data_IF_905017228947
#
_entry.id   IF_905017228947
#
_cell.length_a   1.000
_cell.length_b   1.000
_cell.length_c   1.000
_cell.angle_alpha   90.00
_cell.angle_beta   90.00
_cell.angle_gamma   90.00
#
_symmetry.space_group_name_H-M   'P 1'
#
loop_
_entity.id
_entity.type
_entity.pdbx_description
1 polymer ?
#
# COMPACT_ATOMS: atom_id res chain seq x y z
N UNK A 1 6.01 23.59 1.10
CA UNK A 1 5.71 22.47 1.88
C UNK A 1 5.49 21.29 1.64
N UNK A 2 6.72 20.01 2.32
CA UNK A 2 7.34 19.03 2.31
C UNK A 2 6.29 18.25 2.95
N UNK A 3 5.28 17.41 2.08
CA UNK A 3 4.84 16.36 2.41
C UNK A 3 5.78 15.31 2.40
N UNK A 4 6.62 14.95 3.22
CA UNK A 4 7.54 13.41 3.28
C UNK A 4 6.05 12.58 4.22
N UNK A 5 5.85 11.65 3.97
CA UNK A 5 5.10 10.72 3.99
C UNK A 5 6.41 9.64 4.10
N UNK A 6 6.73 9.84 5.28
CA UNK A 6 7.63 8.90 5.74
C UNK A 6 7.36 7.65 6.19
N UNK A 7 7.87 6.15 6.32
CA UNK A 7 7.32 5.11 6.63
C UNK A 7 6.79 5.63 7.88
N UNK A 8 5.35 4.56 7.97
CA UNK A 8 4.66 4.60 9.23
C UNK A 8 5.26 5.40 10.47
N UNK A 9 4.96 6.31 10.68
CA UNK A 9 5.14 7.37 11.63
C UNK A 9 4.41 8.36 12.60
N UNK A 10 3.85 7.93 13.71
CA UNK A 10 3.03 9.30 14.41
C UNK A 10 3.51 10.91 13.75
N UNK A 11 2.52 11.55 13.47
CA UNK A 11 2.93 12.90 13.06
C UNK A 11 3.17 13.46 14.97
N UNK A 12 4.17 14.58 14.91
CA UNK A 12 4.90 15.19 15.96
C UNK A 12 3.85 15.78 16.83
N UNK A 13 2.62 16.67 16.42
CA UNK A 13 1.30 16.66 16.98
C UNK A 13 0.77 16.07 17.77
N UNK A 14 0.53 14.27 17.30
CA UNK A 14 -0.49 13.44 17.88
C UNK A 14 0.56 12.53 18.86
N UNK A 15 2.20 13.19 18.67
CA UNK A 15 2.64 12.41 19.38
C UNK A 15 2.55 13.14 20.76
N UNK A 16 2.62 14.71 20.53
CA UNK A 16 2.13 15.46 21.91
C UNK A 16 0.98 15.07 22.17
N UNK A 17 0.03 15.18 21.68
CA UNK A 17 -1.59 14.40 22.32
C UNK A 17 -1.47 13.51 22.58
N UNK A 18 -1.22 12.00 22.37
CA UNK A 18 -0.77 10.98 23.32
C UNK A 18 0.27 10.77 24.24
N UNK A 19 1.17 11.69 24.33
CA UNK A 19 2.13 12.25 25.74
C UNK A 19 1.37 12.75 26.95
N UNK A 20 0.40 13.46 26.25
CA UNK A 20 -0.80 14.47 27.38
C UNK A 20 -1.72 13.59 27.53
N UNK A 21 -2.80 12.85 27.08
CA UNK A 21 -3.35 11.75 27.42
C UNK A 21 -3.45 10.73 27.58
N UNK A 22 -2.36 9.50 27.71
CA UNK A 22 -2.17 8.24 28.33
C UNK A 22 -1.72 8.60 29.92
N UNK A 23 -0.87 9.28 30.50
CA UNK A 23 -0.69 9.53 31.81
C UNK A 23 -1.61 10.00 32.50
N UNK A 24 -2.93 10.40 31.80
CA UNK A 24 -4.20 11.03 32.74
C UNK A 24 -5.15 9.46 32.58
N UNK A 25 -5.02 9.16 31.61
CA UNK A 25 -5.82 7.58 31.42
C UNK A 25 -5.34 6.77 32.31
N UNK A 26 -4.33 6.70 32.90
CA UNK A 26 -3.69 5.61 33.90
C UNK A 26 -3.31 6.56 35.13
N UNK A 27 -3.32 5.73 36.28
CA UNK A 27 -3.57 6.49 37.57
C UNK A 27 -1.73 6.14 38.14
N UNK A 28 -1.51 5.32 37.89
CA UNK A 28 -0.60 4.93 38.28
C UNK A 28 1.25 4.97 37.20
N UNK A 29 2.26 4.75 37.76
CA UNK A 29 3.07 5.04 36.88
C UNK A 29 3.74 3.27 36.20
N UNK A 30 3.13 2.10 36.70
CA UNK A 30 3.15 1.05 36.75
C UNK A 30 2.11 0.41 35.41
N UNK A 31 0.65 1.49 36.14
CA UNK A 31 0.08 1.08 34.59
C UNK A 31 -0.05 1.72 33.77
N UNK A 32 0.79 2.87 33.48
CA UNK A 32 1.18 3.47 32.35
C UNK A 32 2.31 2.64 31.65
N UNK A 33 2.87 2.03 32.16
CA UNK A 33 4.14 0.87 31.04
C UNK A 33 3.14 -0.36 30.81
N UNK A 34 2.42 -1.07 31.84
CA UNK A 34 1.21 -1.96 31.63
C UNK A 34 0.40 -1.67 30.00
N UNK A 35 -0.34 -0.50 30.01
CA UNK A 35 -1.07 -0.15 28.72
C UNK A 35 -0.11 -0.50 28.19
N UNK A 36 1.61 0.37 27.69
CA UNK A 36 1.98 -0.26 26.56
C UNK A 36 2.12 -1.55 25.99
N UNK A 37 2.46 -2.60 27.33
CA UNK A 37 2.64 -4.13 27.29
C UNK A 37 1.54 -4.56 26.75
N UNK A 38 0.03 -4.19 27.25
CA UNK A 38 -1.19 -4.71 26.69
C UNK A 38 -1.52 -4.01 25.29
N UNK A 39 -0.41 -3.09 24.55
CA UNK A 39 -0.71 -2.54 23.58
C UNK A 39 0.54 -3.84 22.48
N UNK A 40 1.27 -4.64 22.89
CA UNK A 40 2.06 -5.12 22.30
C UNK A 40 3.47 -4.90 22.05
N UNK A 41 3.91 -3.81 23.30
CA UNK A 41 5.27 -3.57 23.17
C UNK A 41 6.15 -4.69 23.39
N UNK A 42 7.08 -4.67 22.85
CA UNK A 42 8.14 -5.93 23.03
C UNK A 42 8.60 -5.61 24.60
N UNK A 43 9.09 -6.52 25.85
CA UNK A 43 9.67 -6.17 26.96
C UNK A 43 11.01 -5.15 26.45
N UNK A 44 11.88 -5.52 25.91
CA UNK A 44 13.23 -5.27 25.64
C UNK A 44 12.59 -3.28 25.13
N UNK A 45 11.63 -2.79 25.35
CA UNK A 45 11.51 -1.09 25.13
C UNK A 45 10.51 -0.69 26.22
N UNK A 46 10.54 -1.80 27.28
CA UNK A 46 9.72 -1.46 28.60
C UNK A 46 10.57 -1.61 29.23
N UNK A 47 11.35 -2.38 29.61
CA UNK A 47 12.22 -2.79 31.18
C UNK A 47 13.06 -1.74 31.15
N UNK A 48 13.75 -1.22 30.93
CA UNK A 48 14.50 -0.42 31.70
C UNK A 48 13.45 0.84 32.86
N UNK A 49 12.46 1.05 31.91
CA UNK A 49 11.32 1.69 32.62
C UNK A 49 10.72 1.58 33.72
N UNK A 50 10.41 -0.24 33.20
CA UNK A 50 9.60 -0.59 34.45
C UNK A 50 10.67 -1.14 35.49
N UNK A 51 11.75 -1.33 35.39
CA UNK A 51 12.99 -1.26 36.43
C UNK A 51 13.15 0.13 37.57
N UNK A 52 13.47 1.04 36.19
CA UNK A 52 13.09 2.55 37.30
C UNK A 52 11.77 2.58 38.20
N UNK A 53 10.27 2.36 37.31
CA UNK A 53 9.66 2.44 38.26
C UNK A 53 9.34 1.25 39.87
N UNK A 54 9.99 0.60 39.78
CA UNK A 54 10.12 -0.96 40.32
C UNK A 54 11.14 -0.10 41.84
N UNK A 55 12.61 0.59 41.34
CA UNK A 55 13.31 0.47 41.87
C UNK A 55 13.99 1.94 42.70
N UNK A 56 13.57 3.30 41.67
CA UNK A 56 14.01 4.37 42.13
C UNK A 56 12.78 5.36 41.00
N UNK A 57 11.07 5.05 41.98
CA UNK A 57 9.92 5.48 41.22
C UNK A 57 10.21 7.25 41.18
N UNK A 58 10.91 8.09 42.37
CA UNK A 58 11.26 9.16 42.31
C UNK A 58 11.70 10.00 40.53
N UNK A 59 13.02 8.97 40.59
CA UNK A 59 13.43 9.50 39.27
C UNK A 59 13.01 9.65 37.71
N UNK A 60 11.72 8.92 37.89
CA UNK A 60 10.65 8.81 36.07
C UNK A 60 9.31 9.71 36.79
N UNK A 61 8.62 10.45 35.80
CA UNK A 61 7.46 10.56 35.66
C UNK A 61 6.75 9.96 34.46
N UNK A 62 5.60 10.23 34.48
CA UNK A 62 4.10 9.31 33.55
C UNK A 62 4.53 10.04 32.33
N UNK A 63 4.63 11.55 32.16
CA UNK A 63 4.70 11.85 30.59
C UNK A 63 6.08 11.30 30.51
N UNK A 64 7.07 11.14 31.16
CA UNK A 64 8.24 10.42 30.30
C UNK A 64 8.47 8.96 29.75
N UNK A 65 7.47 8.49 30.87
CA UNK A 65 7.47 6.81 30.30
C UNK A 65 6.96 6.70 29.06
N UNK A 66 5.72 7.78 28.85
CA UNK A 66 4.91 7.68 27.67
C UNK A 66 5.49 8.51 26.52
N UNK A 67 6.53 9.30 26.75
CA UNK A 67 7.15 9.61 25.81
C UNK A 67 8.23 8.90 25.28
N UNK A 68 9.12 8.54 25.87
CA UNK A 68 9.91 7.16 25.61
C UNK A 68 9.84 6.24 25.05
N UNK A 69 8.49 5.72 25.33
CA UNK A 69 7.93 4.56 24.52
C UNK A 69 7.57 4.87 23.55
N UNK A 70 6.76 5.80 23.13
CA UNK A 70 6.72 6.47 21.68
C UNK A 70 7.58 6.89 20.68
N UNK A 71 8.46 7.30 21.56
CA UNK A 71 9.87 7.62 20.57
C UNK A 71 10.21 6.38 20.18
N UNK A 72 10.42 5.89 20.90
CA UNK A 72 11.25 3.72 20.74
C UNK A 72 9.96 3.36 19.93
N UNK A 73 8.98 2.92 19.69
CA UNK A 73 7.92 2.40 18.65
C UNK A 73 7.48 3.03 17.79
N UNK A 74 8.21 4.52 17.43
CA UNK A 74 7.97 5.62 15.70
C UNK A 74 9.37 5.28 15.60
N UNK A 75 10.64 4.96 16.16
CA UNK A 75 11.76 4.58 15.43
C UNK A 75 11.92 3.25 14.95
N UNK A 76 11.00 2.32 15.24
CA UNK A 76 11.28 1.08 14.91
C UNK A 76 10.71 0.97 13.71
N UNK A 77 9.90 1.62 12.80
CA UNK A 77 9.41 1.28 11.58
C UNK A 77 8.65 0.57 11.28
N UNK A 78 8.53 -0.26 10.46
CA UNK A 78 7.15 -1.16 10.29
C UNK A 78 7.22 -1.96 11.36
N UNK A 79 8.50 -2.63 12.08
CA UNK A 79 8.07 -3.68 12.93
C UNK A 79 7.13 -2.88 14.27
N UNK A 80 7.03 -1.63 14.59
CA UNK A 80 6.31 -1.50 15.55
C UNK A 80 5.26 -0.47 14.88
N UNK A 81 4.50 -0.94 13.99
CA UNK A 81 3.51 -0.53 12.77
C UNK A 81 2.21 -1.45 14.39
N UNK A 82 1.68 -2.19 14.54
CA UNK A 82 1.28 -2.85 14.81
C UNK A 82 1.30 -2.38 16.42
N UNK A 83 2.01 -2.22 17.31
CA UNK A 83 1.77 -1.86 18.80
C UNK A 83 1.68 -0.33 18.61
N UNK A 84 1.66 0.42 17.56
CA UNK A 84 1.37 1.51 17.31
C UNK A 84 -0.19 1.74 17.20
N UNK A 85 -0.70 0.97 15.84
CA UNK A 85 -1.99 1.17 16.20
C UNK A 85 -2.99 0.67 16.80
N UNK A 86 -2.02 -0.65 18.01
CA UNK A 86 -3.19 -0.73 19.08
C UNK A 86 -2.99 0.19 20.06
N UNK A 87 -2.08 0.89 20.27
CA UNK A 87 -1.94 2.68 21.19
C UNK A 87 -3.07 3.11 21.22
N UNK A 88 -3.11 3.86 19.24
CA UNK A 88 -4.02 4.56 18.71
C UNK A 88 -5.31 4.12 19.16
N UNK A 89 -5.68 2.63 18.42
CA UNK A 89 -7.21 1.96 18.77
C UNK A 89 -7.54 2.52 20.64
N UNK A 90 -6.60 2.05 21.19
CA UNK A 90 -7.07 1.61 22.87
C UNK A 90 -7.55 3.27 23.01
N UNK A 91 -6.89 4.21 23.06
CA UNK A 91 -7.09 5.91 22.93
C UNK A 91 -7.86 5.95 22.50
N UNK A 92 -8.66 5.67 21.01
CA UNK A 92 -9.45 6.30 20.52
C UNK A 92 -10.81 5.40 20.93
N UNK A 93 -11.34 3.99 21.39
CA UNK A 93 -11.76 3.55 22.08
C UNK A 93 -11.82 3.84 23.33
N UNK A 94 -11.21 4.91 24.18
CA UNK A 94 -11.60 4.86 25.69
C UNK A 94 -12.41 5.68 26.21
N UNK A 95 -13.90 5.00 26.46
CA UNK A 95 -15.49 5.84 26.69
C UNK A 95 -15.53 6.20 28.35
N UNK A 96 -14.56 4.73 29.30
CA UNK A 96 -14.74 5.08 30.95
C UNK A 96 -13.76 5.95 31.13
N UNK A 97 -14.19 7.37 31.60
CA UNK A 97 -13.15 8.26 32.69
C UNK A 97 -13.28 7.89 34.40
N UNK A 98 -14.00 7.08 34.76
CA UNK A 98 -14.17 7.10 35.55
C UNK A 98 -12.76 6.74 36.68
N UNK A 99 -12.40 6.16 35.92
CA UNK A 99 -10.63 5.22 36.13
C UNK A 99 -9.71 6.78 36.21
N UNK A 100 -10.02 7.52 35.77
CA UNK A 100 -9.43 8.82 36.11
C UNK A 100 -9.27 9.69 37.52
N UNK A 101 -8.06 10.77 37.71
CA UNK A 101 -8.76 10.70 39.16
C UNK A 101 -9.47 11.99 38.87
N UNK A 102 -10.55 12.59 39.71
CA UNK A 102 -11.70 13.45 39.66
C UNK A 102 -11.28 14.38 38.65
N UNK A 103 -10.33 15.28 39.15
CA UNK A 103 -9.90 16.69 38.56
C UNK A 103 -9.40 16.78 36.97
N UNK A 104 -9.03 15.37 36.71
CA UNK A 104 -8.30 15.33 35.33
C UNK A 104 -9.12 14.58 34.09
N UNK A 105 -10.58 14.06 34.52
CA UNK A 105 -11.54 13.14 34.00
C UNK A 105 -11.86 14.18 32.75
N UNK A 106 -12.26 15.48 32.72
CA UNK A 106 -12.96 16.47 32.30
C UNK A 106 -11.62 16.82 30.82
N UNK A 107 -10.36 16.97 31.20
CA UNK A 107 -9.34 17.03 30.80
C UNK A 107 -8.76 15.93 29.99
N UNK A 108 -8.77 14.61 30.42
CA UNK A 108 -8.77 13.56 29.56
C UNK A 108 -9.73 13.10 28.53
N UNK A 109 -11.30 13.51 28.83
CA UNK A 109 -12.18 13.29 28.00
C UNK A 109 -12.14 14.37 27.05
N UNK A 110 -11.58 15.69 27.10
CA UNK A 110 -11.09 16.58 25.62
C UNK A 110 -9.97 16.12 25.07
N UNK A 111 -8.42 15.95 25.45
CA UNK A 111 -7.82 14.99 25.18
C UNK A 111 -8.32 13.89 24.36
N UNK A 112 -8.79 12.94 24.28
CA UNK A 112 -9.37 11.65 23.96
C UNK A 112 -10.11 12.24 22.81
N UNK A 113 -10.87 12.94 22.92
CA UNK A 113 -11.87 13.31 21.54
C UNK A 113 -10.56 14.08 20.74
N UNK A 114 -10.11 15.12 21.19
CA UNK A 114 -8.91 15.80 19.94
C UNK A 114 -8.56 14.59 19.43
N UNK A 115 -7.60 13.81 20.10
CA UNK A 115 -6.98 12.46 19.35
C UNK A 115 -8.10 12.15 18.43
N UNK A 116 -9.38 11.90 18.38
CA UNK A 116 -10.01 11.21 17.52
C UNK A 116 -10.26 12.16 16.67
N UNK A 117 -10.58 13.53 16.51
CA UNK A 117 -10.72 14.42 15.52
C UNK A 117 -9.60 14.53 14.74
N UNK A 118 -8.31 14.36 15.51
CA UNK A 118 -7.13 14.25 14.21
C UNK A 118 -7.44 12.83 13.57
N UNK A 119 -7.19 11.78 13.77
CA UNK A 119 -7.31 10.46 13.52
C UNK A 119 -8.55 10.64 12.64
N UNK A 120 -9.82 11.26 12.42
CA UNK A 120 -10.74 10.73 11.89
C UNK A 120 -10.47 11.57 10.32
N UNK A 121 -9.92 13.17 10.75
CA UNK A 121 -9.71 13.97 9.36
C UNK A 121 -8.36 13.36 8.95
N UNK A 122 -7.92 12.80 9.23
CA UNK A 122 -6.48 11.54 8.60
C UNK A 122 -6.97 10.64 7.38
N UNK A 123 -7.94 9.81 8.34
CA UNK A 123 -8.39 8.61 7.72
C UNK A 123 -9.73 9.65 6.55
N UNK A 124 -9.83 10.43 6.80
CA UNK A 124 -11.13 11.09 5.79
C UNK A 124 -10.44 11.46 4.60
N UNK A 125 -9.62 12.15 4.87
CA UNK A 125 -8.14 12.07 3.65
C UNK A 125 -7.55 11.02 2.95
N UNK A 126 -7.28 10.16 3.38
CA UNK A 126 -6.72 8.53 3.16
C UNK A 126 -7.68 8.16 2.47
N UNK A 127 -9.29 8.12 2.85
CA UNK A 127 -10.34 7.72 1.80
C UNK A 127 -11.02 8.25 0.91
N UNK A 128 -10.80 9.27 0.90
CA UNK A 128 -10.93 10.57 -0.52
C UNK A 128 -9.97 10.24 -1.43
N UNK A 129 -8.54 9.85 -0.98
CA UNK A 129 -7.36 10.04 -1.87
C UNK A 129 -7.53 8.64 -2.70
N UNK A 130 -7.54 7.62 -1.70
CA UNK A 130 -8.25 6.27 -2.23
C UNK A 130 -9.19 6.25 -3.20
N UNK A 131 -10.44 6.69 -3.09
CA UNK A 131 -11.75 6.80 -4.31
C UNK A 131 -11.18 7.45 -5.30
N UNK A 132 -10.49 9.07 -4.98
CA UNK A 132 -10.08 9.31 -6.29
C UNK A 132 -9.09 8.36 -7.57
N UNK A 133 -8.40 7.88 -6.72
CA UNK A 133 -7.27 6.84 -7.09
C UNK A 133 -7.95 5.50 -8.21
N UNK A 134 -8.97 4.94 -7.13
CA UNK A 134 -9.74 4.21 -7.77
C UNK A 134 -10.31 4.75 -8.61
N UNK A 135 -11.53 5.82 -9.15
CA UNK A 135 -11.80 6.69 -10.17
C UNK A 135 -11.06 7.06 -11.14
N UNK A 136 -9.90 7.14 -11.06
CA UNK A 136 -8.44 7.24 -11.98
C UNK A 136 -8.09 5.81 -12.80
N UNK A 137 -8.24 5.10 -11.44
CA UNK A 137 -7.60 3.35 -12.32
C UNK A 137 -8.77 3.01 -12.63
N UNK A 138 -10.04 3.16 -13.25
CA UNK A 138 -11.54 3.02 -13.43
C UNK A 138 -11.11 3.52 -14.76
N UNK A 139 -11.27 4.81 -15.06
CA UNK A 139 -10.96 5.22 -16.35
C UNK A 139 -9.88 5.10 -17.32
N UNK A 140 -8.88 4.76 -17.07
CA UNK A 140 -7.79 4.11 -17.62
C UNK A 140 -8.00 2.97 -17.49
N UNK A 141 -8.75 1.75 -17.41
CA UNK A 141 -8.45 0.75 -17.42
C UNK A 141 -8.91 -0.14 -18.93
N UNK A 142 -10.16 0.98 -19.42
CA UNK A 142 -10.19 0.75 -20.50
C UNK A 142 -9.48 1.06 -21.68
N UNK A 143 -8.90 1.96 -21.39
CA UNK A 143 -7.56 2.04 -22.33
C UNK A 143 -6.25 1.55 -22.15
N UNK A 144 -5.72 1.45 -20.94
CA UNK A 144 -5.28 0.50 -20.50
C UNK A 144 -4.84 -1.34 -21.77
N UNK A 145 -6.49 -1.66 -21.15
CA UNK A 145 -6.78 -2.81 -21.96
C UNK A 145 -6.87 -2.72 -23.33
N UNK A 146 -7.07 -1.71 -24.33
CA UNK A 146 -7.55 -1.41 -25.23
C UNK A 146 -5.41 -1.75 -25.93
N UNK A 147 -4.66 -0.39 -24.91
CA UNK A 147 -3.53 -0.66 -25.39
C UNK A 147 -2.65 -2.14 -24.94
N UNK A 148 -2.97 -2.77 -24.09
CA UNK A 148 -2.32 -4.33 -24.34
C UNK A 148 -3.32 -4.61 -25.36
N UNK A 149 -4.21 -5.11 -25.68
CA UNK A 149 -4.98 -5.71 -27.14
C UNK A 149 -4.30 -5.22 -28.01
N UNK A 150 -3.72 -3.85 -28.24
CA UNK A 150 -3.04 -3.65 -29.49
C UNK A 150 -1.62 -3.77 -29.67
N UNK A 151 -1.22 -4.11 -28.55
CA UNK A 151 0.35 -4.39 -28.36
C UNK A 151 0.85 -6.01 -28.75
N UNK A 152 -0.37 -6.65 -28.30
CA UNK A 152 0.02 -8.38 -28.40
C UNK A 152 -0.60 -8.40 -29.70
N UNK A 153 -1.26 -7.62 -30.01
CA UNK A 153 -1.70 -8.17 -31.98
C UNK A 153 -0.13 -7.41 -32.81
N UNK A 154 0.40 -6.45 -32.22
CA UNK A 154 1.33 -5.82 -33.19
C UNK A 154 2.43 -6.41 -33.00
N UNK A 155 2.80 -7.52 -31.59
CA UNK A 155 4.13 -8.52 -31.46
C UNK A 155 3.56 -9.53 -32.34
N UNK A 156 2.24 -10.09 -32.03
CA UNK A 156 2.13 -11.22 -33.43
C UNK A 156 2.25 -11.14 -35.01
N UNK A 157 1.76 -9.86 -35.28
CA UNK A 157 2.11 -9.51 -36.06
C UNK A 157 4.10 -9.20 -36.48
N UNK A 158 4.35 -8.31 -35.70
CA UNK A 158 5.66 -8.47 -35.94
C UNK A 158 6.91 -9.41 -35.78
N UNK A 159 6.48 -10.99 -35.00
CA UNK A 159 6.87 -11.89 -34.69
C UNK A 159 6.44 -12.86 -36.41
N UNK A 160 5.10 -12.89 -36.83
CA UNK A 160 4.92 -13.63 -38.18
C UNK A 160 5.60 -12.62 -39.34
N UNK A 161 6.10 -11.44 -39.40
CA UNK A 161 6.50 -10.91 -40.08
C UNK A 161 8.06 -11.09 -40.29
N UNK A 162 8.85 -11.10 -39.32
CA UNK A 162 9.87 -11.63 -39.10
C UNK A 162 10.37 -12.98 -39.29
N UNK A 163 9.32 -13.87 -39.28
CA UNK A 163 8.94 -15.40 -39.48
C UNK A 163 9.51 -15.48 -41.07
N UNK A 164 8.10 -14.43 -42.17
CA UNK A 164 8.14 -14.78 -43.22
C UNK A 164 9.32 -14.16 -43.43
N UNK A 165 10.22 -13.24 -43.37
CA UNK A 165 11.27 -12.57 -43.98
C UNK A 165 12.63 -13.95 -44.12
N UNK A 166 12.90 -14.57 -42.73
CA UNK A 166 13.57 -15.67 -42.44
C UNK A 166 13.44 -16.50 -43.48
N UNK A 167 11.99 -17.19 -44.04
CA UNK A 167 11.72 -17.77 -44.68
C UNK A 167 12.40 -17.55 -46.08
N UNK A 168 12.07 -16.19 -46.82
CA UNK A 168 12.59 -15.92 -48.31
C UNK A 168 13.67 -16.62 -48.43
N UNK A 169 14.88 -16.41 -47.83
CA UNK A 169 16.01 -16.60 -48.48
C UNK A 169 16.28 -18.37 -48.93
N UNK A 170 14.81 -19.23 -48.03
CA UNK A 170 15.49 -20.49 -48.46
C UNK A 170 14.04 -21.08 -49.36
N UNK A 171 13.20 -20.15 -50.00
CA UNK A 171 12.47 -20.00 -50.91
C UNK A 171 12.73 -21.83 -51.93
N UNK A 172 12.01 -23.03 -51.51
CA UNK A 172 11.21 -23.78 -52.58
C UNK A 172 9.65 -23.67 -52.03
N UNK A 173 8.75 -23.01 -52.90
CA UNK A 173 7.05 -22.45 -52.72
C UNK A 173 6.38 -23.68 -52.28
N UNK A 174 7.00 -24.76 -52.41
CA UNK A 174 6.29 -26.28 -52.36
C UNK A 174 6.65 -26.93 -50.72
N UNK A 175 7.88 -25.82 -49.71
CA UNK A 175 7.59 -26.59 -48.52
C UNK A 175 7.00 -26.52 -47.04
N UNK A 176 7.01 -27.28 -46.62
CA UNK A 176 6.21 -27.80 -45.44
C UNK A 176 6.07 -26.78 -44.57
N UNK A 177 7.11 -26.03 -44.21
CA UNK A 177 7.06 -25.03 -43.39
C UNK A 177 6.55 -23.58 -43.75
N UNK A 178 6.55 -23.59 -45.21
CA UNK A 178 5.80 -22.19 -46.00
C UNK A 178 4.62 -22.24 -45.76
N UNK A 179 3.98 -23.69 -46.21
CA UNK A 179 2.57 -24.26 -45.91
C UNK A 179 2.01 -23.83 -44.72
N UNK A 180 2.33 -24.54 -44.09
CA UNK A 180 1.91 -24.51 -42.39
C UNK A 180 2.16 -22.81 -42.00
N UNK A 181 2.95 -22.27 -42.33
CA UNK A 181 2.88 -20.66 -42.11
C UNK A 181 1.34 -19.80 -42.62
N UNK A 182 1.27 -20.14 -43.86
CA UNK A 182 0.11 -19.81 -44.91
C UNK A 182 -1.08 -19.93 -43.78
N UNK A 183 -1.40 -21.61 -43.53
CA UNK A 183 -2.36 -21.73 -42.66
C UNK A 183 -2.72 -21.44 -40.97
N UNK A 184 -1.39 -20.66 -40.63
CA UNK A 184 -1.45 -19.82 -39.32
C UNK A 184 -1.89 -18.38 -39.49
N UNK A 185 -2.29 -17.97 -40.46
CA UNK A 185 -2.46 -16.46 -40.90
C UNK A 185 -3.87 -16.59 -41.65
N UNK A 186 -4.26 -17.82 -42.27
CA UNK A 186 -5.73 -17.93 -42.41
C UNK A 186 -6.79 -17.68 -41.45
N UNK A 187 -8.20 -17.47 -41.44
CA UNK A 187 -9.24 -17.79 -40.55
C UNK A 187 -9.59 -18.90 -40.63
N UNK A 188 -10.33 -19.37 -39.96
CA UNK A 188 -11.12 -20.76 -40.25
C UNK A 188 -12.20 -20.82 -40.68
N UNK A 189 -11.59 -21.33 -42.62
CA UNK A 189 -13.07 -21.53 -43.13
C UNK A 189 -12.14 -20.60 -44.36
N UNK A 190 -11.68 -19.83 -44.42
CA UNK A 190 -11.15 -19.31 -45.54
C UNK A 190 -9.89 -20.67 -46.90
N UNK A 191 -9.99 -21.68 -47.02
CA UNK A 191 -9.56 -22.41 -48.27
C UNK A 191 -9.14 -21.58 -49.51
N UNK A 192 -7.97 -21.06 -49.49
CA UNK A 192 -7.46 -20.35 -50.57
C UNK A 192 -6.67 -21.23 -51.06
N UNK A 193 -7.43 -22.14 -52.32
CA UNK A 193 -6.41 -23.52 -52.67
C UNK A 193 -5.10 -22.04 -53.45
N UNK A 194 -3.90 -22.51 -52.72
CA UNK A 194 -2.41 -21.73 -52.92
C UNK A 194 -2.24 -22.30 -54.72
N UNK A 195 -3.13 -23.23 -55.19
CA UNK A 195 -2.75 -23.71 -56.06
C UNK A 195 -3.14 -22.55 -57.83
N UNK A 196 -4.07 -21.42 -57.00
CA UNK A 196 -4.75 -20.41 -58.22
C UNK A 196 -3.89 -18.91 -57.91
N UNK A 197 -3.33 -19.31 -57.01
CA UNK A 197 -2.88 -17.54 -56.51
C UNK A 197 -1.46 -17.42 -57.41
N UNK A 198 -0.81 -18.61 -58.06
CA UNK A 198 0.28 -18.83 -59.28
C UNK A 198 -0.34 -18.41 -60.46
N UNK A 199 -1.63 -18.23 -60.35
CA UNK A 199 -2.24 -17.33 -61.89
C UNK A 199 -2.38 -16.09 -62.22
N UNK A 200 -1.92 -15.14 -60.86
CA UNK A 200 -2.44 -13.74 -60.84
C UNK A 200 -0.99 -13.03 -60.74
N UNK A 201 -0.47 -13.20 -61.06
CA UNK A 201 1.39 -12.76 -61.30
C UNK A 201 1.74 -13.00 -62.93
N UNK A 202 0.93 -12.49 -63.70
CA UNK A 202 1.63 -11.87 -64.84
C UNK A 202 0.48 -11.13 -65.50
N UNK A 203 0.23 -9.46 -65.88
CA UNK A 203 -0.52 -9.15 -66.42
C UNK A 203 -1.19 -7.71 -65.52
N UNK A 204 -0.56 -6.88 -64.51
CA UNK A 204 -0.83 -5.28 -64.62
C UNK A 204 0.37 -4.56 -64.21
N UNK A 205 1.61 -4.65 -64.96
CA UNK A 205 2.84 -3.66 -64.40
C UNK A 205 2.75 -3.25 -66.09
N UNK A 206 2.63 -2.39 -66.89
CA UNK A 206 2.54 -1.64 -67.86
C UNK A 206 2.28 -0.31 -67.94
N UNK A 207 2.98 0.97 -67.55
CA UNK A 207 2.34 2.07 -67.74
C UNK A 207 1.14 2.65 -66.50
#
# INVERSE_FOLDING_TARGET
>A
MTNASGPHHYPPDLTALLVDVIPLLRRSKADAVDFFRACGVSPEYLADLQRRVDTDRASINKYEIVRTVIKRINEQGDAGLNARRLVLRRVVEWKDFSTCWSEDALKAQGLVASVRQMVNTKDSFTRMQQERDREREERMRPQREAAAAAKLKNERRQALCRRLISLFPMADPGSVVFKALLNEIQPPGCDVDVAEASLCTVDRFDL
#
